data_IF_884627032256
#
_entry.id   IF_884627032256
#
_cell.length_a   1.000
_cell.length_b   1.000
_cell.length_c   1.000
_cell.angle_alpha   90.00
_cell.angle_beta   90.00
_cell.angle_gamma   90.00
#
_symmetry.space_group_name_H-M   'P 1'
#
loop_
_entity.id
_entity.type
_entity.pdbx_description
1 polymer ?
#
# COMPACT_ATOMS: atom_id res chain seq x y z
N UNK A 1 -2.10 -4.28 -19.21
CA UNK A 1 -1.60 -3.17 -18.00
C UNK A 1 -1.37 -4.03 -17.06
N UNK A 2 -0.90 -4.64 -16.22
CA UNK A 2 -0.91 -5.37 -14.63
C UNK A 2 -0.11 -4.82 -13.92
N UNK A 3 -0.37 -4.79 -12.50
CA UNK A 3 0.48 -4.57 -11.43
C UNK A 3 1.03 -5.78 -11.07
N UNK A 4 2.64 -5.23 -11.08
CA UNK A 4 3.68 -6.37 -11.16
C UNK A 4 4.35 -6.15 -9.64
N UNK A 5 4.78 -4.83 -8.85
CA UNK A 5 5.41 -4.81 -7.66
C UNK A 5 4.83 -4.40 -6.69
N UNK A 6 4.61 -4.27 -5.13
CA UNK A 6 4.25 -3.86 -4.49
C UNK A 6 5.20 -3.37 -3.39
N UNK A 7 4.97 -1.78 -2.66
CA UNK A 7 6.10 -1.13 -2.02
C UNK A 7 5.74 -0.78 -0.54
N UNK A 8 5.63 -1.10 0.64
CA UNK A 8 5.03 -0.30 1.68
C UNK A 8 6.18 0.36 2.55
N UNK A 9 5.46 1.75 2.62
CA UNK A 9 6.36 2.67 3.69
C UNK A 9 5.46 2.72 5.03
N UNK A 10 6.33 2.37 6.15
CA UNK A 10 5.88 2.86 7.21
C UNK A 10 6.71 4.50 8.12
N UNK A 11 6.42 5.77 7.69
CA UNK A 11 6.93 6.58 7.90
C UNK A 11 6.41 7.58 8.98
N UNK A 12 7.33 7.44 10.17
CA UNK A 12 7.04 7.90 11.85
C UNK A 12 6.82 9.33 11.06
N UNK A 13 5.86 10.04 11.71
CA UNK A 13 5.01 12.26 11.67
C UNK A 13 6.17 12.39 12.65
N UNK A 14 7.45 13.44 12.43
CA UNK A 14 7.79 14.02 13.59
C UNK A 14 7.09 14.36 14.24
N UNK A 15 7.65 15.18 15.75
CA UNK A 15 6.90 15.67 16.62
C UNK A 15 7.04 17.25 15.63
N UNK A 16 5.54 17.71 16.23
CA UNK A 16 4.52 17.58 17.09
C UNK A 16 3.89 16.45 16.71
N UNK A 17 3.66 15.58 15.75
CA UNK A 17 2.78 14.58 15.25
C UNK A 17 1.24 15.15 14.77
N UNK A 18 1.08 15.90 14.31
CA UNK A 18 -0.09 16.64 13.78
C UNK A 18 -0.40 15.52 12.56
N UNK A 19 -1.60 15.02 12.83
CA UNK A 19 -1.73 14.14 11.87
C UNK A 19 -1.76 13.00 12.56
N UNK A 20 -1.16 12.39 13.64
CA UNK A 20 -1.36 10.96 14.00
C UNK A 20 0.78 11.01 14.09
N UNK A 21 0.98 9.81 14.91
CA UNK A 21 2.06 9.06 14.89
C UNK A 21 3.14 8.89 13.84
N UNK A 22 2.50 8.27 12.38
CA UNK A 22 2.91 7.33 11.37
C UNK A 22 2.02 7.64 10.20
N UNK A 23 2.26 7.47 8.97
CA UNK A 23 1.50 6.94 7.71
C UNK A 23 2.07 5.81 7.09
N UNK A 24 1.68 5.28 6.69
CA UNK A 24 1.61 3.75 5.77
C UNK A 24 0.99 3.84 4.34
N UNK A 25 1.90 3.97 3.58
CA UNK A 25 1.87 4.08 2.29
C UNK A 25 2.22 3.31 1.64
N UNK A 26 1.54 3.12 0.41
CA UNK A 26 1.60 1.79 -0.80
C UNK A 26 1.65 1.91 -1.85
N UNK A 27 2.79 2.09 -2.84
CA UNK A 27 3.01 2.17 -3.72
C UNK A 27 2.61 0.98 -5.03
N UNK A 28 2.49 1.10 -5.98
CA UNK A 28 1.93 0.05 -6.87
C UNK A 28 2.85 0.43 -8.29
N UNK A 29 3.50 -0.72 -9.08
CA UNK A 29 4.28 -1.01 -10.26
C UNK A 29 3.18 -1.65 -11.16
N UNK A 30 3.12 -1.22 -12.51
CA UNK A 30 2.75 -1.42 -13.19
C UNK A 30 3.92 -2.26 -14.12
N UNK A 31 3.84 -3.26 -14.99
CA UNK A 31 4.50 -3.85 -15.67
C UNK A 31 4.87 -3.52 -16.53
N UNK A 32 4.25 -2.38 -17.24
CA UNK A 32 4.99 -1.13 -18.06
C UNK A 32 5.66 0.19 -17.07
N UNK A 33 5.87 -0.32 -16.05
CA UNK A 33 6.76 1.33 -15.27
C UNK A 33 5.39 2.30 -14.60
N UNK A 34 4.26 2.24 -14.28
CA UNK A 34 3.58 3.92 -14.31
C UNK A 34 3.55 3.06 -12.78
N UNK A 35 3.46 3.95 -11.54
CA UNK A 35 3.75 4.02 -9.95
C UNK A 35 2.26 4.92 -9.86
N UNK A 36 1.44 4.34 -9.05
CA UNK A 36 0.52 4.81 -8.11
C UNK A 36 0.51 4.58 -6.71
N UNK A 37 0.30 5.49 -6.22
CA UNK A 37 0.72 5.44 -4.02
C UNK A 37 -0.88 5.91 -4.03
N UNK A 38 -0.86 4.92 -2.71
CA UNK A 38 -1.89 5.19 -1.64
C UNK A 38 -1.66 5.13 -0.14
N UNK A 39 -2.53 5.32 0.42
CA UNK A 39 -2.52 5.57 1.99
C UNK A 39 -3.41 4.37 2.62
N UNK A 40 -2.96 3.19 3.96
CA UNK A 40 -3.83 2.62 4.50
C UNK A 40 -3.99 3.22 5.60
N UNK A 41 -5.54 3.58 5.92
CA UNK A 41 -5.76 4.81 7.37
C UNK A 41 -6.45 3.37 7.91
N UNK A 42 -5.87 3.82 9.83
CA UNK A 42 -6.66 3.19 10.89
C UNK A 42 -6.87 1.95 10.96
N UNK A 43 -5.96 0.60 10.50
CA UNK A 43 -5.83 -0.40 10.88
C UNK A 43 -5.56 -0.82 12.04
N UNK A 44 -5.90 -1.75 13.32
CA UNK A 44 -5.85 -1.71 14.67
C UNK A 44 -4.71 -2.72 15.18
N UNK A 45 -3.73 -2.52 14.09
CA UNK A 45 -2.32 -3.12 14.51
C UNK A 45 -1.23 -2.09 14.48
N UNK A 46 -0.27 -2.55 15.12
CA UNK A 46 1.14 -2.24 15.14
C UNK A 46 1.98 -1.90 13.15
N UNK A 47 2.16 -0.76 12.80
CA UNK A 47 2.36 -0.56 11.40
C UNK A 47 3.54 -1.51 10.86
N UNK A 48 3.94 -1.94 11.37
CA UNK A 48 5.03 -3.07 10.77
C UNK A 48 4.30 -4.57 10.36
N UNK A 49 3.32 -4.80 11.34
CA UNK A 49 2.46 -5.63 11.40
C UNK A 49 1.12 -5.50 9.52
N UNK A 50 0.76 -4.04 9.61
CA UNK A 50 -0.03 -3.62 8.77
C UNK A 50 0.42 -3.63 7.28
N UNK A 51 1.98 -3.33 7.25
CA UNK A 51 2.57 -3.20 6.37
C UNK A 51 2.45 -4.62 5.50
N UNK A 52 3.30 -5.84 5.93
CA UNK A 52 2.89 -6.77 6.00
C UNK A 52 1.43 -7.34 5.62
N UNK A 53 0.44 -7.12 6.17
CA UNK A 53 -1.35 -7.32 5.58
C UNK A 53 -1.25 -6.85 4.50
N UNK A 54 -0.59 -5.70 4.14
CA UNK A 54 -1.10 -4.66 2.76
C UNK A 54 -0.37 -6.25 1.33
N UNK A 55 1.24 -6.21 1.90
CA UNK A 55 1.78 -7.05 1.13
C UNK A 55 1.19 -8.25 1.07
N UNK A 56 0.54 -9.08 2.05
CA UNK A 56 -0.44 -10.05 1.21
C UNK A 56 -1.26 -10.09 0.92
N UNK A 57 -2.31 -8.94 1.27
CA UNK A 57 -3.44 -8.77 0.21
C UNK A 57 -3.11 -8.32 -1.23
N UNK A 58 -2.06 -7.69 -1.58
CA UNK A 58 -1.13 -7.80 -2.48
C UNK A 58 -1.07 -8.56 -3.79
N UNK A 59 -0.16 -9.46 -2.41
CA UNK A 59 0.35 -11.01 -3.40
C UNK A 59 -0.90 -12.09 -3.74
N UNK A 60 -2.02 -11.90 -3.07
CA UNK A 60 -2.99 -12.69 -3.10
C UNK A 60 -4.13 -12.07 -3.93
N UNK A 61 -4.29 -10.83 -4.27
CA UNK A 61 -5.44 -10.09 -5.16
C UNK A 61 -5.07 -9.09 -6.30
N UNK A 62 -4.01 -8.24 -5.95
CA UNK A 62 -3.71 -7.42 -6.80
C UNK A 62 -2.46 -7.37 -7.46
N UNK A 63 -1.59 -8.70 -7.44
CA UNK A 63 -0.20 -8.31 -8.83
C UNK A 63 -0.83 -9.73 -9.39
N UNK A 64 -0.61 -8.94 -10.66
CA UNK A 64 -0.87 -9.76 -11.91
C UNK A 64 -2.60 -9.65 -12.29
N UNK A 65 -3.30 -8.22 -11.54
CA UNK A 65 -4.27 -7.57 -12.11
C UNK A 65 -4.05 -6.87 -12.99
N UNK A 66 -4.87 -6.56 -13.57
CA UNK A 66 -5.37 -5.21 -14.50
C UNK A 66 -6.14 -3.91 -13.68
N UNK A 67 -5.19 -2.89 -13.29
CA UNK A 67 -5.59 -1.40 -12.15
C UNK A 67 -6.97 -1.23 -12.68
N UNK A 68 -7.52 -1.08 -13.94
CA UNK A 68 -9.12 -0.96 -13.96
C UNK A 68 -10.24 -2.17 -13.65
N UNK A 69 -9.69 -2.70 -13.12
CA UNK A 69 -10.94 -3.45 -12.99
C UNK A 69 -10.84 -4.02 -11.58
N UNK A 70 -11.53 -2.23 -11.14
CA UNK A 70 -11.66 -2.55 -9.73
C UNK A 70 -12.44 -3.03 -8.92
N UNK A 71 -13.57 -3.51 -9.69
CA UNK A 71 -14.62 -3.97 -8.72
C UNK A 71 -14.22 -5.34 -8.70
N UNK A 72 -13.68 -6.18 -9.32
CA UNK A 72 -12.95 -7.40 -9.27
C UNK A 72 -11.79 -7.16 -7.93
N UNK A 73 -11.39 -6.17 -8.22
CA UNK A 73 -10.06 -6.51 -6.85
C UNK A 73 -10.73 -6.15 -5.66
#
# INVERSE_FOLDING_TARGET
MKISDVKTFVVANPPPHFGGLYWIFVKLTTDSGISGYGEAYSVPFHPRVVAQMIEDVCERHVIGSDPFKIERL
#
